data_IF_007883014670
#
_entry.id   IF_007883014670
#
_cell.length_a   1.000
_cell.length_b   1.000
_cell.length_c   1.000
_cell.angle_alpha   90.00
_cell.angle_beta   90.00
_cell.angle_gamma   90.00
#
_symmetry.space_group_name_H-M   'P 1'
#
loop_
_entity.id
_entity.type
_entity.pdbx_description
1 polymer ?
#
# COMPACT_ATOMS: atom_id res chain seq x y z
N UNK A 1 -9.44 0.65 0.82
CA UNK A 1 -8.72 0.03 0.87
C UNK A 1 -7.54 0.08 1.15
N UNK A 2 -6.53 -1.13 1.56
CA UNK A 2 -4.88 -0.25 1.64
C UNK A 2 -4.79 -0.56 3.39
N UNK A 3 -3.38 0.26 3.44
CA UNK A 3 -2.73 0.23 5.15
C UNK A 3 -3.75 1.45 5.82
N UNK A 4 -4.67 0.96 6.84
CA UNK A 4 -4.84 1.57 8.15
C UNK A 4 -4.15 2.50 9.13
N UNK A 5 -4.10 3.57 9.36
CA UNK A 5 -2.70 4.38 9.64
C UNK A 5 -3.46 4.52 11.61
N UNK A 6 -4.53 4.70 11.46
CA UNK A 6 -5.16 4.74 13.17
C UNK A 6 -5.01 3.31 14.27
N UNK A 7 -4.40 2.74 13.86
CA UNK A 7 -4.46 1.02 13.93
C UNK A 7 -5.89 0.51 14.45
N UNK A 8 -5.63 -0.65 15.33
CA UNK A 8 -6.72 -1.18 15.69
C UNK A 8 -6.90 -1.08 17.37
N UNK A 9 -7.70 -1.69 18.26
CA UNK A 9 -7.83 -1.76 19.30
C UNK A 9 -7.25 -3.20 19.99
N UNK A 10 -6.39 -2.48 20.69
CA UNK A 10 -5.48 -3.67 20.89
C UNK A 10 -4.25 -3.53 20.95
N UNK A 11 -3.78 -2.35 20.02
CA UNK A 11 -2.45 -2.56 19.34
C UNK A 11 -2.07 -3.57 18.74
N UNK A 12 -0.72 -4.31 18.04
CA UNK A 12 -0.66 -4.95 17.51
C UNK A 12 -0.56 -6.74 17.88
N UNK A 13 -1.69 -6.83 19.10
CA UNK A 13 -1.80 -7.94 19.60
C UNK A 13 -3.16 -8.98 19.01
N UNK A 14 -3.06 -9.11 17.58
CA UNK A 14 -4.24 -9.48 16.94
C UNK A 14 -4.81 -10.24 17.41
N UNK A 15 -6.08 -10.55 17.93
CA UNK A 15 -6.83 -11.99 17.60
C UNK A 15 -7.56 -12.77 16.73
N UNK A 16 -7.13 -13.33 15.73
CA UNK A 16 -7.60 -13.50 14.25
C UNK A 16 -9.29 -14.68 14.71
N UNK A 17 -9.18 -14.90 15.84
CA UNK A 17 -10.66 -15.53 16.09
C UNK A 17 -11.63 -14.38 16.49
N UNK A 18 -11.55 -13.79 17.36
CA UNK A 18 -12.12 -12.59 16.97
C UNK A 18 -12.43 -11.66 15.95
N UNK A 19 -13.65 -10.44 15.58
CA UNK A 19 -13.10 -9.47 15.30
C UNK A 19 -12.52 -8.46 15.73
N UNK A 20 -11.67 -7.58 14.61
CA UNK A 20 -10.82 -6.92 14.58
C UNK A 20 -11.67 -5.64 15.19
N UNK A 21 -11.41 -5.01 16.20
CA UNK A 21 -12.14 -4.51 16.38
C UNK A 21 -11.26 -2.14 16.16
N UNK A 22 -11.77 -1.16 16.45
CA UNK A 22 -11.23 0.10 15.60
C UNK A 22 -10.81 0.31 14.38
N UNK A 23 -11.48 -0.81 13.25
CA UNK A 23 -10.85 -0.15 12.22
C UNK A 23 -11.51 0.43 11.35
N UNK A 24 -11.24 0.12 9.69
CA UNK A 24 -12.26 1.45 9.20
C UNK A 24 -13.63 1.07 9.31
N UNK A 25 -14.47 -0.21 9.72
CA UNK A 25 -15.95 -0.39 9.41
C UNK A 25 -16.27 -0.13 10.90
N UNK A 26 -15.63 0.03 11.99
CA UNK A 26 -15.79 1.25 13.20
C UNK A 26 -16.31 2.30 12.98
N UNK A 27 -15.24 2.78 12.05
CA UNK A 27 -15.18 4.24 11.71
C UNK A 27 -15.92 4.70 10.46
N UNK A 28 -17.28 4.08 10.11
CA UNK A 28 -17.99 4.39 9.48
C UNK A 28 -18.06 4.10 7.81
N UNK A 29 -16.72 3.67 7.70
CA UNK A 29 -16.61 2.51 6.45
C UNK A 29 -17.31 1.70 6.51
N UNK A 30 -18.15 1.30 4.73
CA UNK A 30 -19.43 0.17 5.01
C UNK A 30 -18.17 -1.54 4.26
N UNK A 31 -17.47 -0.87 4.32
CA UNK A 31 -16.17 -2.10 3.79
C UNK A 31 -14.51 -1.60 3.95
N UNK A 32 -13.89 -2.68 4.14
CA UNK A 32 -12.33 -2.58 4.56
C UNK A 32 -11.55 -3.80 3.63
N UNK A 33 -10.29 -3.78 3.10
CA UNK A 33 -9.53 -4.50 2.39
C UNK A 33 -8.11 -3.85 2.66
N UNK A 34 -6.98 -4.18 3.69
CA UNK A 34 -5.98 -3.76 4.05
C UNK A 34 -4.87 -4.91 4.68
N UNK A 35 -4.00 -4.10 5.32
CA UNK A 35 -3.18 -4.90 6.41
C UNK A 35 -3.17 -3.78 7.48
N UNK A 36 -2.66 -4.62 8.83
CA UNK A 36 -2.77 -4.27 10.27
C UNK A 36 -1.60 -2.99 10.11
N UNK A 37 -0.47 -3.10 9.44
CA UNK A 37 0.51 -2.10 9.79
C UNK A 37 1.24 -1.75 8.23
N UNK A 38 2.51 -0.95 8.10
CA UNK A 38 3.39 -0.85 7.76
C UNK A 38 4.04 -2.05 6.68
N UNK A 39 3.91 -2.02 5.26
CA UNK A 39 4.54 -3.61 4.85
C UNK A 39 5.74 -3.77 5.40
N UNK A 40 6.75 -3.03 5.92
CA UNK A 40 7.84 -3.57 6.48
C UNK A 40 7.65 -3.93 7.80
N UNK A 41 6.48 -4.02 8.49
CA UNK A 41 6.68 -3.90 9.66
C UNK A 41 4.94 -5.64 10.31
N UNK A 42 6.03 -6.75 11.14
CA UNK A 42 4.80 -7.90 10.84
C UNK A 42 3.74 -7.28 12.34
N UNK A 43 3.04 -8.27 12.17
CA UNK A 43 2.33 -9.15 11.30
C UNK A 43 2.00 -9.05 10.13
N UNK A 44 2.39 -9.90 9.28
CA UNK A 44 1.78 -9.29 7.72
C UNK A 44 0.49 -10.35 7.33
N UNK A 45 -0.84 -9.95 7.66
CA UNK A 45 -1.80 -10.36 6.71
C UNK A 45 -2.63 -9.53 6.13
N UNK A 46 -3.56 -10.03 5.64
CA UNK A 46 -4.97 -9.02 5.18
C UNK A 46 -5.85 -9.19 6.08
N UNK A 47 -6.97 -8.29 6.09
CA UNK A 47 -7.72 -8.13 7.06
C UNK A 47 -9.22 -7.40 5.90
N UNK A 48 -10.57 -8.06 6.07
CA UNK A 48 -11.59 -7.53 5.20
C UNK A 48 -12.56 -7.36 6.41
N UNK A 49 -13.38 -6.19 6.26
CA UNK A 49 -13.63 -5.71 7.13
C UNK A 49 -13.45 -5.78 8.77
N UNK A 50 -13.51 -6.49 9.76
CA UNK A 50 -13.18 -6.87 10.76
C UNK A 50 -12.61 -8.14 11.29
N UNK A 51 -12.63 -8.50 9.66
CA UNK A 51 -11.87 -10.19 10.25
C UNK A 51 -10.23 -10.28 9.54
N UNK A 52 -9.65 -10.92 10.11
CA UNK A 52 -8.12 -12.06 9.48
C UNK A 52 -8.83 -12.56 8.31
N UNK A 53 -8.27 -12.22 6.86
CA UNK A 53 -8.40 -12.99 6.06
C UNK A 53 -7.78 -14.60 6.01
N UNK A 54 -6.92 -14.51 6.61
CA UNK A 54 -5.59 -15.74 6.97
C UNK A 54 -5.49 -15.11 8.36
N UNK A 55 -5.30 -16.19 9.66
CA UNK A 55 -4.37 -15.76 10.28
C UNK A 55 -3.10 -15.84 10.43
N UNK A 56 -2.33 -14.78 11.29
CA UNK A 56 -0.67 -15.08 10.86
C UNK A 56 -0.22 -15.93 11.62
N UNK A 57 -0.24 -17.44 11.26
CA UNK A 57 0.49 -18.60 11.68
C UNK A 57 2.16 -19.06 11.37
N UNK A 58 2.29 -18.37 10.18
CA UNK A 58 3.95 -18.48 9.70
C UNK A 58 4.66 -17.64 9.85
N UNK A 59 5.84 -17.83 9.60
CA UNK A 59 6.57 -17.03 9.96
C UNK A 59 7.56 -16.19 8.35
N UNK A 60 8.09 -14.99 8.51
CA UNK A 60 9.18 -14.67 7.68
C UNK A 60 9.98 -14.28 8.48
N UNK A 61 11.08 -14.70 8.05
CA UNK A 61 12.87 -14.43 8.22
C UNK A 61 13.25 -12.84 7.78
N UNK A 62 12.05 -12.15 7.46
CA UNK A 62 12.33 -10.68 6.93
C UNK A 62 13.38 -10.36 5.59
N UNK A 63 13.58 -9.38 4.93
CA UNK A 63 14.42 -9.46 3.98
C UNK A 63 15.07 -7.56 4.11
N UNK A 64 16.52 -7.70 3.34
CA UNK A 64 17.04 -6.64 3.08
C UNK A 64 18.10 -6.44 2.14
N UNK A 65 18.31 -5.59 1.29
CA UNK A 65 18.67 -6.06 -0.32
C UNK A 65 19.65 -5.69 -0.35
N UNK A 66 20.85 -6.47 -0.87
CA UNK A 66 22.31 -6.59 -0.60
C UNK A 66 22.51 -6.22 -1.22
N UNK A 67 24.24 -5.68 -0.94
CA UNK A 67 25.45 -5.44 -1.72
C UNK A 67 25.17 -3.72 -1.70
N UNK A 68 25.11 -3.20 -0.76
CA UNK A 68 25.28 -1.32 0.01
C UNK A 68 24.78 -1.19 -0.38
N UNK A 69 23.90 -0.66 -1.96
CA UNK A 69 23.25 -0.11 -2.22
C UNK A 69 22.02 0.67 -2.20
N UNK A 70 21.45 0.17 -0.82
CA UNK A 70 20.32 0.74 -0.28
C UNK A 70 20.40 0.81 1.60
N UNK A 71 20.21 1.44 2.20
CA UNK A 71 20.28 1.79 3.52
C UNK A 71 19.36 0.70 4.13
N UNK A 72 19.21 -0.12 5.28
CA UNK A 72 18.72 -0.72 6.13
C UNK A 72 17.33 -0.53 5.94
N UNK A 73 16.12 0.42 5.78
CA UNK A 73 15.02 1.11 5.46
C UNK A 73 14.74 1.01 4.22
N UNK A 74 15.77 0.96 3.02
CA UNK A 74 15.44 1.30 1.59
C UNK A 74 15.40 -0.24 0.80
N UNK A 75 14.93 -0.62 -0.55
CA UNK A 75 15.40 -1.09 -0.96
C UNK A 75 13.95 -2.30 -1.17
N UNK A 76 14.01 -3.72 -1.09
CA UNK A 76 13.42 -4.36 -0.89
C UNK A 76 13.57 -5.01 0.51
N UNK A 77 12.98 -4.04 1.48
CA UNK A 77 12.97 -4.43 3.12
C UNK A 77 11.83 -4.85 3.79
N UNK A 78 11.86 -5.87 4.53
CA UNK A 78 10.88 -6.17 5.32
C UNK A 78 11.65 -6.93 6.84
N UNK A 79 10.70 -6.80 7.74
CA UNK A 79 11.38 -6.86 8.80
C UNK A 79 10.48 -8.65 9.49
N UNK A 80 11.69 -9.65 10.18
CA UNK A 80 11.18 -10.64 10.19
C UNK A 80 10.13 -10.62 11.34
N UNK A 81 9.49 -12.00 11.24
CA UNK A 81 7.96 -12.04 12.22
C UNK A 81 6.84 -13.01 11.64
N UNK A 82 5.51 -12.95 12.25
CA UNK A 82 4.50 -13.41 11.91
C UNK A 82 3.91 -12.95 10.29
N UNK A 83 3.81 -13.65 9.83
CA UNK A 83 3.05 -13.36 8.46
C UNK A 83 1.29 -14.89 8.36
N UNK A 84 0.62 -14.24 7.64
CA UNK A 84 -0.28 -15.44 7.13
C UNK A 84 0.08 -16.17 5.96
N UNK A 85 -0.07 -17.37 5.58
CA UNK A 85 0.02 -18.99 4.89
C UNK A 85 0.21 -18.36 3.77
N UNK A 86 0.91 -18.48 3.08
CA UNK A 86 1.54 -17.76 1.83
C UNK A 86 0.89 -16.11 1.22
N UNK A 87 1.42 -15.02 2.23
CA UNK A 87 1.73 -14.09 2.15
C UNK A 87 2.60 -13.92 1.42
N UNK A 88 2.35 -13.10 0.36
CA UNK A 88 3.53 -12.27 -0.53
C UNK A 88 3.46 -10.97 -0.34
N UNK A 89 4.29 -10.31 -0.41
CA UNK A 89 4.76 -8.90 -0.51
C UNK A 89 4.51 -8.04 -1.43
N UNK A 90 5.24 -8.76 -2.05
CA UNK A 90 5.48 -8.21 -3.70
C UNK A 90 3.66 -7.70 -4.65
N UNK A 91 2.45 -8.96 -4.07
CA UNK A 91 1.03 -8.93 -4.40
C UNK A 91 0.53 -7.95 -3.61
N UNK A 92 0.73 -7.44 -2.46
CA UNK A 92 -0.05 -6.37 -1.92
C UNK A 92 -0.23 -5.38 -2.34
N UNK A 93 0.62 -4.79 -3.59
CA UNK A 93 -0.17 -3.45 -4.08
C UNK A 93 -0.85 -3.92 -5.13
N UNK A 94 -0.65 -5.14 -6.67
CA UNK A 94 -1.72 -5.83 -7.52
C UNK A 94 -2.57 -5.87 -6.41
N UNK A 95 -2.96 -6.69 -5.02
CA UNK A 95 -4.00 -7.03 -4.20
C UNK A 95 -4.95 -6.02 -4.25
N UNK A 96 -4.32 -4.74 -3.88
CA UNK A 96 -5.20 -3.45 -3.39
C UNK A 96 -5.75 -3.20 -4.42
N UNK A 97 -5.06 -2.76 -5.30
CA UNK A 97 -5.70 -2.84 -6.90
C UNK A 97 -6.83 -3.74 -6.96
N UNK A 98 -6.65 -4.81 -7.72
CA UNK A 98 -7.60 -5.60 -7.69
C UNK A 98 -9.43 -5.15 -7.11
N UNK A 99 -8.78 -5.41 -4.98
CA UNK A 99 -10.08 -5.23 -4.52
C UNK A 99 -10.71 -4.05 -4.73
N UNK A 100 -9.98 -2.79 -5.39
CA UNK A 100 -10.12 -1.14 -5.59
C UNK A 100 -11.34 -1.62 -6.74
N UNK A 101 -10.82 -1.93 -7.90
CA UNK A 101 -11.74 -2.48 -9.05
C UNK A 101 -12.74 -3.25 -8.87
N UNK A 102 -12.67 -4.38 -8.06
CA UNK A 102 -13.76 -5.24 -7.89
C UNK A 102 -14.79 -4.83 -7.27
N UNK A 103 -14.66 -3.58 -6.26
CA UNK A 103 -15.51 -2.45 -5.25
C UNK A 103 -16.15 -1.53 -6.47
N UNK A 104 -15.61 -1.21 -7.32
CA UNK A 104 -16.05 -0.20 -8.19
C UNK A 104 -16.81 -1.00 -9.28
N UNK A 105 -16.77 -2.04 -9.49
CA UNK A 105 -17.42 -2.67 -10.54
C UNK A 105 -18.78 -3.23 -9.61
N UNK A 106 -18.36 -4.03 -8.65
CA UNK A 106 -19.34 -4.14 -7.48
C UNK A 106 -20.39 -3.23 -7.63
N UNK A 107 -20.27 -2.45 -7.16
CA UNK A 107 -21.20 -0.99 -6.75
C UNK A 107 -21.77 -0.26 -7.84
N UNK A 108 -21.29 -0.49 -9.10
CA UNK A 108 -21.75 -0.30 -10.44
C UNK A 108 -23.02 -1.11 -10.70
N UNK A 109 -22.57 -2.43 -10.34
CA UNK A 109 -23.50 -3.58 -11.27
C UNK A 109 -24.78 -3.79 -10.35
N UNK A 110 -24.76 -3.59 -8.78
CA UNK A 110 -26.06 -3.31 -7.79
C UNK A 110 -26.68 -2.25 -7.95
N UNK A 111 -26.61 -1.03 -9.18
CA UNK A 111 -27.07 0.13 -9.42
C UNK A 111 -27.58 0.67 -8.52
N UNK A 112 -26.49 0.89 -7.45
CA UNK A 112 -26.78 1.30 -5.83
C UNK A 112 -26.80 3.19 -6.50
N UNK A 113 -28.31 3.51 -5.89
CA UNK A 113 -28.27 5.00 -5.82
C UNK A 113 -27.48 5.85 -5.25
N UNK A 114 -27.28 5.22 -3.98
CA UNK A 114 -25.93 5.53 -3.03
C UNK A 114 -24.68 6.31 -3.19
N UNK A 115 -24.58 7.26 -3.43
CA UNK A 115 -22.63 7.72 -3.41
C UNK A 115 -22.14 6.45 -3.19
N UNK A 116 -20.60 6.55 -3.67
CA UNK A 116 -19.78 5.72 -2.38
C UNK A 116 -18.50 6.29 -2.61
N UNK A 117 -17.86 6.47 -1.52
CA UNK A 117 -16.45 6.97 -0.45
C UNK A 117 -15.67 6.00 -0.63
N UNK A 118 -14.48 6.34 -1.32
CA UNK A 118 -13.49 5.34 -1.68
C UNK A 118 -11.82 6.08 -0.81
N UNK A 119 -11.52 5.13 0.25
CA UNK A 119 -10.08 5.93 0.88
C UNK A 119 -9.42 4.65 0.58
N UNK A 120 -8.38 4.80 -0.45
CA UNK A 120 -7.59 3.72 -1.00
C UNK A 120 -5.87 4.70 -0.71
N UNK A 121 -5.70 4.03 0.58
CA UNK A 121 -4.65 4.27 1.13
C UNK A 121 -3.48 2.45 0.39
N UNK A 122 -2.70 2.98 -0.36
CA UNK A 122 -1.93 2.00 -1.44
C UNK A 122 -0.57 1.71 -0.17
N UNK A 123 -0.17 0.98 0.12
CA UNK A 123 1.51 0.48 1.09
C UNK A 123 2.21 0.97 0.47
N UNK A 124 2.07 1.25 -1.32
CA UNK A 124 3.71 2.12 -2.18
C UNK A 124 3.25 3.15 -2.14
N UNK A 125 4.76 3.95 -2.08
CA UNK A 125 6.01 3.61 -2.56
C UNK A 125 6.59 3.32 -0.79
N UNK A 126 5.87 3.54 0.04
CA UNK A 126 6.80 2.65 1.20
C UNK A 126 7.43 1.56 0.59
N UNK A 127 8.53 1.56 1.40
CA UNK A 127 9.04 0.05 1.94
C UNK A 127 9.08 -1.14 1.80
N UNK A 128 8.36 -2.21 1.70
CA UNK A 128 9.69 -2.81 0.49
C UNK A 128 9.30 -2.20 -0.47
N UNK A 129 10.19 -2.29 -1.81
CA UNK A 129 10.14 -1.50 -2.77
C UNK A 129 10.19 -2.61 -3.58
N UNK A 130 9.08 -3.71 -3.88
CA UNK A 130 8.79 -4.18 -4.84
C UNK A 130 7.83 -4.35 -5.99
N UNK A 131 8.66 -3.61 -6.71
CA UNK A 131 7.78 -3.40 -7.80
C UNK A 131 7.61 -5.16 -9.20
N UNK A 132 6.44 -5.06 -9.70
CA UNK A 132 6.60 -6.34 -10.55
C UNK A 132 7.99 -6.21 -11.82
N UNK A 133 7.54 -7.31 -11.91
CA UNK A 133 8.77 -7.53 -12.66
C UNK A 133 9.16 -7.09 -14.22
N UNK A 134 8.17 -6.79 -15.08
CA UNK A 134 7.63 -6.01 -16.02
C UNK A 134 8.19 -4.53 -15.96
N UNK A 135 8.30 -3.82 -14.59
CA UNK A 135 8.41 -2.50 -14.40
C UNK A 135 10.14 -2.55 -13.83
N UNK A 136 10.62 -3.66 -13.39
CA UNK A 136 12.04 -3.21 -13.26
C UNK A 136 12.90 -2.66 -13.85
N UNK A 137 13.51 -1.41 -13.60
CA UNK A 137 14.79 -1.04 -14.52
C UNK A 137 14.14 -0.14 -15.22
N UNK A 138 12.88 0.25 -15.21
CA UNK A 138 11.94 0.78 -16.14
C UNK A 138 11.68 2.70 -16.06
N UNK A 139 12.31 2.49 -14.93
CA UNK A 139 12.61 4.09 -14.37
C UNK A 139 14.30 4.56 -13.82
N UNK A 140 14.72 5.58 -14.10
CA UNK A 140 15.87 6.05 -13.60
C UNK A 140 16.02 6.57 -12.70
N UNK A 141 15.01 6.35 -11.44
CA UNK A 141 15.70 6.13 -10.07
C UNK A 141 15.04 4.88 -9.76
N UNK A 142 16.12 4.28 -10.23
CA UNK A 142 15.80 2.79 -9.98
C UNK A 142 14.65 2.00 -9.30
N UNK A 143 14.76 1.52 -8.55
CA UNK A 143 14.09 0.53 -7.61
C UNK A 143 12.62 1.17 -7.45
N UNK A 144 12.98 2.56 -6.59
CA UNK A 144 12.19 3.27 -6.33
C UNK A 144 11.33 4.01 -6.87
N UNK A 145 11.91 4.36 -8.33
CA UNK A 145 11.46 4.85 -9.38
C UNK A 145 10.29 4.20 -9.85
N UNK A 146 10.87 2.56 -10.06
CA UNK A 146 10.04 1.46 -10.55
C UNK A 146 8.88 0.79 -9.96
N UNK A 147 8.79 1.47 -8.73
CA UNK A 147 7.91 1.47 -7.87
C UNK A 147 6.55 2.35 -7.51
N UNK A 148 7.30 3.34 -7.71
CA UNK A 148 6.36 4.63 -8.27
C UNK A 148 5.84 4.31 -9.89
N UNK A 149 6.10 4.23 -10.15
CA UNK A 149 5.60 3.84 -11.87
C UNK A 149 4.67 3.01 -11.59
N UNK A 150 4.52 1.93 -10.50
CA UNK A 150 3.92 1.07 -10.25
C UNK A 150 2.48 1.45 -9.84
N UNK A 151 2.64 2.34 -8.72
CA UNK A 151 1.74 3.51 -8.17
C UNK A 151 0.76 3.81 -9.13
N UNK A 152 1.50 5.05 -10.37
CA UNK A 152 0.67 5.21 -11.26
C UNK A 152 0.45 4.15 -12.13
N UNK A 153 0.64 3.30 -12.20
CA UNK A 153 0.17 2.11 -13.13
C UNK A 153 -1.39 1.72 -12.63
N UNK A 154 -1.35 1.63 -11.10
CA UNK A 154 -2.39 1.37 -9.98
C UNK A 154 -3.57 2.51 -10.09
N UNK A 155 -3.34 3.68 -10.27
CA UNK A 155 -4.14 5.15 -9.88
C UNK A 155 -4.65 4.84 -11.87
N UNK A 156 -3.73 4.78 -12.32
CA UNK A 156 -4.31 5.14 -13.96
C UNK A 156 -5.70 3.45 -14.24
N UNK A 157 -5.33 2.54 -13.60
CA UNK A 157 -6.67 1.57 -13.88
C UNK A 157 -7.45 1.70 -12.88
N UNK A 158 -7.80 2.42 -11.82
CA UNK A 158 -8.53 2.94 -11.15
C UNK A 158 -9.36 4.12 -12.29
N UNK A 159 -8.82 4.91 -12.61
CA UNK A 159 -9.25 5.77 -13.26
C UNK A 159 -10.02 5.18 -14.31
N UNK A 160 -9.30 4.77 -15.45
CA UNK A 160 -10.16 4.06 -16.42
C UNK A 160 -11.15 2.55 -16.01
N UNK A 161 -11.00 2.46 -15.20
CA UNK A 161 -12.47 2.09 -14.44
C UNK A 161 -13.66 2.60 -14.43
N UNK A 162 -13.40 3.85 -13.85
CA UNK A 162 -14.53 5.04 -13.55
C UNK A 162 -14.85 5.45 -14.93
N UNK A 163 -14.01 5.54 -16.31
CA UNK A 163 -14.40 5.92 -17.41
C UNK A 163 -15.27 4.48 -17.98
N UNK A 164 -14.78 3.57 -17.73
CA UNK A 164 -15.67 2.25 -18.42
C UNK A 164 -16.66 1.83 -17.43
N UNK A 165 -17.16 2.36 -16.23
CA UNK A 165 -17.88 1.77 -15.77
C UNK A 165 -19.04 3.13 -16.36
N UNK A 166 -18.89 4.44 -16.91
CA UNK A 166 -19.58 5.51 -16.57
C UNK A 166 -20.13 6.41 -15.49
N UNK A 167 -18.94 6.38 -14.67
CA UNK A 167 -19.13 7.17 -13.54
C UNK A 167 -17.98 8.64 -13.30
N UNK A 168 -17.63 8.54 -13.93
CA UNK A 168 -16.49 9.49 -14.20
C UNK A 168 -16.51 11.15 -13.85
N UNK A 169 -17.40 11.38 -14.66
CA UNK A 169 -18.04 12.37 -14.74
C UNK A 169 -18.57 12.98 -13.41
N UNK A 170 -18.94 11.87 -12.19
CA UNK A 170 -19.88 12.16 -11.09
C UNK A 170 -18.73 11.55 -9.62
N UNK A 171 -17.30 11.33 -10.37
CA UNK A 171 -16.56 11.25 -9.52
C UNK A 171 -15.34 12.11 -8.96
N UNK A 172 -15.18 12.57 -7.53
CA UNK A 172 -14.29 13.44 -7.44
C UNK A 172 -13.30 12.84 -6.99
N UNK A 173 -11.82 13.04 -7.58
CA UNK A 173 -10.82 12.10 -7.28
C UNK A 173 -9.66 13.01 -6.76
N UNK A 174 -9.11 12.75 -5.44
CA UNK A 174 -8.23 13.76 -4.62
C UNK A 174 -6.58 12.81 -4.79
N UNK A 175 -5.50 12.93 -5.02
CA UNK A 175 -4.46 12.38 -4.98
C UNK A 175 -3.45 12.94 -4.29
N UNK A 176 -3.31 12.65 -2.61
CA UNK A 176 -2.17 13.01 -1.76
C UNK A 176 -1.38 12.13 -1.62
N UNK A 177 -0.34 12.13 -0.70
CA UNK A 177 0.80 11.49 0.18
C UNK A 177 0.56 12.05 1.46
N UNK A 178 0.90 11.06 2.24
CA UNK A 178 1.21 11.10 3.67
C UNK A 178 2.16 12.23 4.47
N UNK A 179 3.36 11.65 3.66
CA UNK A 179 4.75 12.39 3.95
C UNK A 179 5.59 12.72 3.25
N UNK A 180 6.72 13.51 3.25
CA UNK A 180 8.06 13.32 2.52
C UNK A 180 8.54 12.37 2.06
N UNK A 181 9.42 12.14 1.28
CA UNK A 181 10.33 10.77 0.83
C UNK A 181 11.35 10.26 1.91
N UNK A 182 11.87 9.21 1.78
CA UNK A 182 13.05 8.50 2.07
C UNK A 182 13.65 8.62 1.15
N UNK A 183 14.40 9.44 0.92
CA UNK A 183 15.37 9.96 -0.39
C UNK A 183 17.29 10.36 0.53
N UNK A 184 17.98 9.77 0.28
CA UNK A 184 18.98 10.21 1.01
C UNK A 184 19.93 11.22 -0.60
N UNK A 185 20.64 12.07 0.36
CA UNK A 185 21.67 12.64 -0.84
C UNK A 185 22.89 11.98 -1.67
N UNK A 186 22.80 10.47 -0.85
CA UNK A 186 23.87 9.68 -1.79
C UNK A 186 22.82 8.85 -2.99
N UNK A 187 21.47 9.03 -3.04
CA UNK A 187 20.47 8.74 -3.93
C UNK A 187 20.55 9.60 -4.94
N UNK A 188 20.21 10.86 -4.58
CA UNK A 188 20.59 12.19 -5.42
C UNK A 188 21.71 12.68 -6.22
N UNK A 189 22.84 11.58 -5.71
CA UNK A 189 24.18 11.92 -6.40
C UNK A 189 24.42 10.14 -7.19
N UNK A 190 23.56 8.87 -7.11
CA UNK A 190 22.94 8.22 -8.06
C UNK A 190 22.35 8.06 -8.76
N UNK A 191 21.25 9.00 -8.94
CA UNK A 191 20.28 8.75 -9.68
C UNK A 191 20.04 10.46 -10.30
N UNK A 192 21.06 11.09 -10.11
CA UNK A 192 20.94 12.32 -10.28
C UNK A 192 19.62 13.29 -10.28
N UNK A 193 18.52 13.00 -9.30
CA UNK A 193 17.21 12.83 -9.30
C UNK A 193 17.15 13.22 -7.62
N UNK A 194 16.41 14.80 -7.60
CA UNK A 194 16.09 15.20 -6.28
C UNK A 194 14.62 14.64 -6.32
N UNK A 195 14.05 13.71 -5.69
CA UNK A 195 12.41 13.65 -4.87
C UNK A 195 11.70 15.00 -4.31
N UNK A 196 12.53 15.78 -3.61
CA UNK A 196 11.74 16.98 -3.19
C UNK A 196 11.92 18.17 -3.63
N UNK A 197 12.60 18.12 -5.30
CA UNK A 197 12.28 19.22 -6.10
C UNK A 197 13.53 20.52 -5.18
N UNK A 198 12.72 21.43 -5.49
CA UNK A 198 13.49 22.65 -4.56
C UNK A 198 13.16 22.81 -2.68
N UNK A 199 12.81 21.70 -2.49
CA UNK A 199 12.26 21.74 -1.00
C UNK A 199 13.44 21.01 0.16
N UNK A 200 13.29 20.54 1.26
CA UNK A 200 14.85 20.71 2.23
C UNK A 200 13.39 19.64 2.82
N UNK A 201 14.38 18.38 3.83
CA UNK A 201 13.61 17.80 4.57
C UNK A 201 12.92 15.81 3.75
N UNK A 202 13.25 14.95 4.36
CA UNK A 202 12.77 13.42 4.16
C UNK A 202 11.73 13.37 5.46
N UNK A 203 11.20 12.12 5.96
CA UNK A 203 10.39 11.36 6.67
C UNK A 203 11.24 11.19 7.56
N UNK A 204 11.21 11.89 9.04
CA UNK A 204 11.90 12.00 9.85
C UNK A 204 13.13 12.94 10.16
N UNK A 205 13.12 13.80 9.52
CA UNK A 205 13.81 14.98 9.65
C UNK A 205 13.44 15.81 10.63
N UNK A 206 12.80 15.68 11.41
CA UNK A 206 12.66 16.50 12.81
C UNK A 206 13.01 15.88 13.69
#
# INVERSE_FOLDING_TARGET
MGKWHLGFEGGTDYDCSQPLRGGPVDHGFDHYFGIPASLDQPPYFYIRDNRCVAAPTDTTTGNRSEGGRWTDIQGAFWRSGDQAPNFEHDAVLPRFTSETLSYLSTHQEQRSEKPFFMYVALAAPHTPWLPADSLRGTSDAGLYGDFVRQVDGAVGRILAALDRLGVRENTLVVFSSDNGPVWYQKDVEQFQHRSTTVHRGMKADA
#
